data_IF_071377314293
#
_entry.id   IF_071377314293
#
_cell.length_a   1.000
_cell.length_b   1.000
_cell.length_c   1.000
_cell.angle_alpha   90.00
_cell.angle_beta   90.00
_cell.angle_gamma   90.00
#
_symmetry.space_group_name_H-M   'P 1'
#
loop_
_entity.id
_entity.type
_entity.pdbx_description
1 polymer ?
#
# COMPACT_ATOMS: atom_id res chain seq x y z
N UNK A 1 -12.57 -7.36 12.93
CA UNK A 1 -11.38 -7.64 13.05
C UNK A 1 -10.14 -6.30 12.92
N UNK A 2 -9.88 -6.39 14.39
CA UNK A 2 -8.86 -4.84 14.22
C UNK A 2 -7.81 -4.52 13.06
N UNK A 3 -7.97 -3.52 12.72
CA UNK A 3 -6.97 -3.06 11.44
C UNK A 3 -5.95 -2.96 11.42
N UNK A 4 -4.89 -3.82 11.08
CA UNK A 4 -3.75 -4.09 11.49
C UNK A 4 -2.70 -2.33 10.85
N UNK A 5 -2.48 -1.81 11.27
CA UNK A 5 -1.86 -0.58 10.95
C UNK A 5 -0.10 -0.73 10.64
N UNK A 6 -0.32 -1.08 9.50
CA UNK A 6 1.50 -1.60 8.98
C UNK A 6 2.22 -0.83 8.74
N UNK A 7 2.13 0.91 8.45
CA UNK A 7 2.54 1.62 8.02
C UNK A 7 3.28 2.20 9.42
N UNK A 8 3.33 1.66 10.50
CA UNK A 8 3.30 2.35 11.84
C UNK A 8 4.54 2.74 12.53
N UNK A 9 5.65 1.88 11.94
CA UNK A 9 6.91 1.65 12.63
C UNK A 9 7.93 1.78 11.94
N UNK A 10 8.08 1.85 10.31
CA UNK A 10 9.00 2.00 9.18
C UNK A 10 9.55 3.13 9.33
N UNK A 11 10.96 3.54 9.44
CA UNK A 11 11.74 4.70 9.42
C UNK A 11 11.83 5.42 8.65
N UNK A 12 11.97 6.40 8.61
CA UNK A 12 12.04 7.38 7.38
C UNK A 12 13.36 8.60 7.66
N UNK A 13 13.67 9.11 6.49
CA UNK A 13 14.76 9.94 6.64
C UNK A 13 14.52 11.07 6.56
N UNK A 14 15.37 12.32 7.28
CA UNK A 14 15.17 13.42 7.36
C UNK A 14 16.45 14.20 7.01
N UNK A 15 16.48 15.55 6.43
CA UNK A 15 17.82 16.18 6.11
C UNK A 15 17.68 17.54 7.25
N UNK A 16 18.24 17.72 8.04
CA UNK A 16 18.83 19.07 8.86
C UNK A 16 19.84 19.74 7.99
N UNK A 17 19.21 20.52 7.25
CA UNK A 17 19.98 21.50 6.65
C UNK A 17 20.82 22.66 8.18
N UNK A 18 22.09 23.24 7.87
CA UNK A 18 22.75 24.03 8.54
C UNK A 18 21.81 25.19 8.88
N UNK A 19 21.42 26.19 9.49
CA UNK A 19 20.99 27.28 9.69
C UNK A 19 21.90 28.35 8.75
N UNK A 20 23.01 28.68 9.08
CA UNK A 20 23.79 29.59 8.52
C UNK A 20 24.26 29.56 7.17
N UNK A 21 24.45 28.05 6.47
CA UNK A 21 24.40 27.48 5.29
C UNK A 21 23.57 26.14 4.53
N UNK A 22 21.84 26.58 4.36
CA UNK A 22 21.05 25.72 4.10
C UNK A 22 21.48 24.16 3.00
N UNK A 23 22.87 25.24 2.25
CA UNK A 23 22.79 24.24 1.20
C UNK A 23 24.13 22.98 2.41
N UNK A 24 24.48 23.14 3.52
CA UNK A 24 25.13 22.23 3.76
C UNK A 24 24.10 21.81 5.00
N UNK A 25 24.83 20.56 5.18
CA UNK A 25 23.87 19.48 6.25
C UNK A 25 24.72 19.57 7.68
N UNK A 26 23.67 19.52 8.68
CA UNK A 26 24.19 19.52 10.17
C UNK A 26 24.61 17.98 10.47
N UNK A 27 26.02 17.72 10.83
CA UNK A 27 25.94 16.44 11.74
C UNK A 27 26.00 16.99 12.97
N UNK A 28 26.55 15.63 13.67
CA UNK A 28 25.92 15.69 15.32
C UNK A 28 25.34 16.39 16.09
N UNK A 29 23.75 16.79 15.17
CA UNK A 29 22.82 17.14 16.11
C UNK A 29 22.18 16.19 16.71
N UNK A 30 22.27 16.94 18.16
CA UNK A 30 21.35 16.80 19.15
C UNK A 30 20.12 17.25 19.81
N UNK A 31 19.60 16.80 21.03
CA UNK A 31 18.20 17.74 21.57
C UNK A 31 17.56 18.14 20.49
N UNK A 32 17.22 17.03 19.51
CA UNK A 32 16.01 17.16 18.51
C UNK A 32 14.38 17.34 19.44
N UNK A 33 13.71 18.69 18.69
CA UNK A 33 12.40 18.60 19.54
C UNK A 33 11.70 18.35 18.34
N UNK A 34 10.59 17.19 18.62
CA UNK A 34 9.68 16.68 17.11
C UNK A 34 8.43 17.14 17.65
N UNK A 35 7.74 17.68 17.08
CA UNK A 35 6.07 17.64 16.82
C UNK A 35 5.52 16.81 15.89
N UNK A 36 4.59 16.41 16.10
CA UNK A 36 3.49 15.66 15.55
C UNK A 36 2.02 16.09 15.26
N UNK A 37 1.66 16.52 14.04
CA UNK A 37 0.26 16.69 13.93
C UNK A 37 -0.37 15.67 13.07
N UNK A 38 -1.69 15.31 13.34
CA UNK A 38 -2.33 14.01 13.33
C UNK A 38 -3.51 14.40 12.84
N UNK A 39 -4.21 13.88 11.62
CA UNK A 39 -5.72 13.96 11.47
C UNK A 39 -6.66 14.00 12.20
N UNK A 40 -7.70 15.37 12.04
CA UNK A 40 -8.55 15.38 13.43
C UNK A 40 -7.72 15.75 14.80
N UNK A 41 -6.43 16.11 15.05
CA UNK A 41 -5.73 15.86 16.26
C UNK A 41 -4.65 17.26 16.28
N UNK A 42 -5.04 17.99 17.45
CA UNK A 42 -3.71 19.07 17.92
C UNK A 42 -2.17 18.27 17.40
N UNK A 43 -1.52 19.33 16.99
CA UNK A 43 -0.40 19.22 17.19
C UNK A 43 0.09 19.13 18.71
N UNK A 44 1.19 17.63 18.58
CA UNK A 44 1.62 17.10 20.03
C UNK A 44 3.39 17.21 19.89
N UNK A 45 3.88 17.10 21.02
CA UNK A 45 5.18 16.73 21.13
C UNK A 45 5.26 15.03 21.12
N UNK A 46 5.98 14.43 20.40
CA UNK A 46 7.02 13.10 20.46
C UNK A 46 8.17 13.04 20.72
N UNK A 47 8.54 11.69 20.56
CA UNK A 47 10.15 11.27 21.10
C UNK A 47 9.86 9.54 20.24
N UNK A 48 10.52 9.93 18.76
CA UNK A 48 10.98 9.35 18.12
C UNK A 48 12.77 8.87 18.09
N UNK A 49 13.28 7.86 17.79
CA UNK A 49 14.37 7.69 17.69
C UNK A 49 14.80 8.35 16.68
N UNK A 50 15.76 9.32 16.79
CA UNK A 50 16.41 9.50 15.69
C UNK A 50 18.33 9.44 15.63
N UNK A 51 18.91 8.63 14.55
CA UNK A 51 19.97 8.57 14.41
C UNK A 51 20.88 8.97 13.14
N UNK A 52 21.76 9.46 13.10
CA UNK A 52 22.66 10.45 12.35
C UNK A 52 23.25 8.84 11.26
N UNK A 53 22.81 9.14 9.97
CA UNK A 53 23.53 8.84 8.94
C UNK A 53 24.33 9.12 8.23
N UNK A 54 25.49 10.60 8.62
CA UNK A 54 26.29 11.50 7.82
C UNK A 54 25.68 12.47 6.67
N UNK A 55 26.05 13.22 6.49
CA UNK A 55 25.92 14.17 5.41
C UNK A 55 24.97 15.15 6.17
N UNK A 56 24.66 15.28 6.96
CA UNK A 56 23.05 15.76 7.45
C UNK A 56 22.02 15.04 7.71
N UNK A 57 22.24 14.29 7.15
CA UNK A 57 21.10 12.68 6.82
C UNK A 57 20.94 11.69 8.56
N UNK A 58 19.42 11.58 8.76
CA UNK A 58 19.41 11.19 9.99
C UNK A 58 18.32 10.43 9.10
N UNK A 59 18.08 9.32 10.03
CA UNK A 59 16.86 7.83 10.61
C UNK A 59 16.08 8.76 11.30
N UNK A 60 14.91 8.96 10.99
CA UNK A 60 14.12 8.72 12.05
C UNK A 60 13.22 7.51 12.06
N UNK A 61 13.08 6.82 13.43
CA UNK A 61 12.29 5.28 13.47
C UNK A 61 10.96 5.83 14.43
N UNK A 62 9.73 5.65 13.95
CA UNK A 62 8.54 6.34 14.66
C UNK A 62 8.56 5.53 15.48
N UNK A 63 7.48 5.43 16.46
CA UNK A 63 6.96 4.61 17.50
C UNK A 63 5.29 4.32 17.14
N UNK A 64 4.67 3.09 17.17
CA UNK A 64 3.37 2.80 16.39
C UNK A 64 2.69 3.60 16.75
N UNK A 65 2.83 4.29 18.20
CA UNK A 65 1.43 5.57 18.55
C UNK A 65 1.44 6.74 17.57
N UNK A 66 2.92 6.97 17.25
CA UNK A 66 2.97 8.09 16.38
C UNK A 66 1.82 7.75 14.92
N UNK A 67 1.65 6.94 14.29
CA UNK A 67 1.04 6.55 12.76
C UNK A 67 -0.30 6.08 13.31
N UNK A 68 -1.07 5.44 14.54
CA UNK A 68 -2.18 4.95 14.62
C UNK A 68 -3.18 5.88 14.28
N UNK A 69 -3.21 6.66 13.53
CA UNK A 69 -4.27 7.63 13.33
C UNK A 69 -4.60 7.83 11.29
N UNK A 70 -5.53 7.19 10.93
CA UNK A 70 -5.21 7.09 9.63
C UNK A 70 -5.46 8.64 8.79
N UNK A 71 -4.87 8.92 7.55
CA UNK A 71 -4.95 10.34 7.30
C UNK A 71 -3.49 10.92 6.78
N UNK A 72 -3.45 12.26 6.89
CA UNK A 72 -2.75 13.12 6.94
C UNK A 72 -1.52 13.48 7.88
N UNK A 73 -0.43 13.49 8.39
CA UNK A 73 0.34 13.37 9.20
C UNK A 73 1.60 14.83 9.32
N UNK A 74 2.22 15.69 9.89
CA UNK A 74 3.13 16.38 9.65
C UNK A 74 3.81 16.35 10.74
N UNK A 75 5.61 16.10 10.09
CA UNK A 75 6.29 16.06 11.64
C UNK A 75 7.02 17.44 11.18
N UNK A 76 7.02 17.95 12.35
CA UNK A 76 8.49 19.51 12.33
C UNK A 76 9.28 18.57 13.54
N UNK A 77 10.78 19.23 13.03
CA UNK A 77 12.01 18.86 14.07
C UNK A 77 12.47 20.32 13.99
N UNK A 78 13.12 20.32 15.36
CA UNK A 78 14.03 21.48 15.30
C UNK A 78 14.69 21.29 16.07
N UNK A 79 15.85 21.95 15.96
CA UNK A 79 17.21 21.62 17.15
C UNK A 79 18.20 22.93 16.66
N UNK A 80 19.10 23.49 17.56
CA UNK A 80 19.91 24.27 17.46
C UNK A 80 20.70 24.46 16.03
N UNK A 81 21.27 25.56 15.35
CA UNK A 81 22.09 25.03 14.34
C UNK A 81 21.54 24.78 13.24
N UNK A 82 20.18 23.97 13.34
CA UNK A 82 19.45 23.58 12.11
C UNK A 82 17.66 24.32 11.82
N UNK A 83 18.01 24.66 10.46
CA UNK A 83 16.75 25.24 9.91
C UNK A 83 15.92 23.52 10.23
N UNK A 84 14.91 24.37 10.86
CA UNK A 84 13.13 23.31 10.55
C UNK A 84 12.82 22.71 9.45
N UNK A 85 13.07 21.40 10.20
CA UNK A 85 12.33 20.42 9.02
C UNK A 85 11.69 19.58 9.15
N UNK A 86 10.76 19.85 7.62
CA UNK A 86 9.08 19.54 7.93
C UNK A 86 9.24 18.18 6.81
N UNK A 87 8.15 16.70 7.46
CA UNK A 87 8.03 15.65 6.42
C UNK A 87 6.31 15.76 6.74
N UNK A 88 5.86 15.84 5.46
CA UNK A 88 4.68 15.49 5.76
C UNK A 88 4.10 13.97 5.08
N UNK A 89 3.32 13.24 5.59
CA UNK A 89 2.78 11.57 5.00
C UNK A 89 1.93 11.73 5.36
N UNK A 90 1.11 10.73 4.89
CA UNK A 90 -0.11 9.75 4.72
C UNK A 90 -0.06 8.43 4.96
N UNK A 91 -0.65 8.08 6.53
CA UNK A 91 -0.91 6.94 7.19
C UNK A 91 -2.40 6.32 6.72
N UNK A 92 -1.86 5.42 5.90
CA UNK A 92 -3.38 4.34 5.23
C UNK A 92 -3.26 3.59 5.63
N UNK A 93 -4.66 2.71 5.22
CA UNK A 93 -5.08 1.56 5.87
C UNK A 93 -4.48 0.40 5.49
N UNK A 94 -3.18 0.20 3.78
CA UNK A 94 -2.84 -0.74 3.58
C UNK A 94 -1.18 -0.47 3.53
N UNK A 95 -0.64 -1.67 3.26
CA UNK A 95 0.78 -1.94 3.19
C UNK A 95 1.27 -1.79 1.70
N UNK A 96 1.87 -0.66 1.37
CA UNK A 96 2.06 -1.09 -0.29
C UNK A 96 3.42 -1.78 -1.10
N UNK A 97 4.08 -2.08 -0.09
CA UNK A 97 5.35 -3.33 0.08
C UNK A 97 4.75 -5.05 0.21
N UNK A 98 3.81 -4.96 0.62
CA UNK A 98 3.32 -6.45 0.82
C UNK A 98 3.34 -6.97 -0.76
N UNK A 99 3.98 -8.26 -0.77
CA UNK A 99 4.74 -8.95 -1.82
C UNK A 99 3.38 -9.69 -2.55
N UNK A 100 2.57 -10.13 -1.76
CA UNK A 100 1.42 -10.77 -1.90
C UNK A 100 0.05 -10.10 -2.89
N UNK A 101 0.00 -9.28 -2.13
CA UNK A 101 -1.38 -8.32 -2.12
C UNK A 101 -0.97 -6.80 -2.80
N UNK A 102 0.09 -6.03 -2.20
CA UNK A 102 0.11 -4.74 -3.15
C UNK A 102 -0.80 -4.17 -1.98
N UNK A 103 -1.37 -4.44 -0.84
CA UNK A 103 -2.37 -3.87 -0.17
C UNK A 103 -3.87 -3.58 -0.76
N UNK A 104 -4.11 -4.81 -1.89
CA UNK A 104 -4.96 -4.77 -2.94
C UNK A 104 -5.72 -6.14 -2.43
N UNK A 105 -6.14 -6.51 -1.02
CA UNK A 105 -6.78 -7.35 -0.25
C UNK A 105 -8.00 -7.48 -1.13
N UNK A 106 -8.85 -6.57 -1.56
CA UNK A 106 -9.98 -6.63 -2.59
C UNK A 106 -9.99 -6.70 -4.32
N UNK A 107 -8.59 -6.91 -5.25
CA UNK A 107 -8.62 -7.05 -6.04
C UNK A 107 -8.58 -8.71 -6.70
N UNK A 108 -8.20 -9.49 -5.18
CA UNK A 108 -8.10 -11.13 -5.50
C UNK A 108 -10.19 -11.47 -5.85
N UNK A 109 -10.95 -10.82 -5.65
CA UNK A 109 -12.44 -11.15 -5.63
C UNK A 109 -13.15 -10.29 -6.79
N UNK A 110 -12.23 -9.43 -7.58
CA UNK A 110 -12.66 -8.67 -8.56
C UNK A 110 -12.05 -9.56 -9.83
N UNK A 111 -10.84 -9.62 -9.79
CA UNK A 111 -10.20 -10.10 -10.95
C UNK A 111 -10.33 -11.90 -11.00
N UNK A 112 -11.06 -12.54 -10.06
CA UNK A 112 -11.73 -14.24 -10.13
C UNK A 112 -12.59 -14.36 -11.25
N UNK A 113 -13.48 -12.74 -11.38
CA UNK A 113 -14.80 -12.90 -11.90
C UNK A 113 -14.35 -12.44 -13.61
N UNK A 114 -13.09 -11.89 -14.20
CA UNK A 114 -12.64 -11.26 -15.54
C UNK A 114 -12.20 -12.76 -16.07
N UNK A 115 -11.53 -13.46 -15.72
CA UNK A 115 -10.93 -14.70 -16.39
C UNK A 115 -12.33 -15.84 -15.98
N UNK A 116 -13.70 -15.62 -17.11
CA UNK A 116 -14.07 -16.36 -17.22
C UNK A 116 -13.69 -17.25 -18.78
N UNK A 117 -13.03 -18.69 -18.10
CA UNK A 117 -12.46 -19.29 -19.85
C UNK A 117 -13.46 -19.94 -20.29
N UNK A 118 -14.71 -19.96 -21.09
CA UNK A 118 -15.41 -20.46 -21.81
C UNK A 118 -14.78 -21.64 -22.12
N UNK A 119 -14.71 -22.64 -22.14
CA UNK A 119 -14.40 -24.38 -22.65
C UNK A 119 -15.60 -24.43 -23.36
N UNK A 120 -15.69 -25.09 -24.53
CA UNK A 120 -16.40 -25.30 -25.80
C UNK A 120 -16.02 -27.02 -26.08
N UNK A 121 -16.86 -27.65 -25.54
CA UNK A 121 -16.97 -28.94 -26.07
C UNK A 121 -17.85 -29.64 -26.94
N UNK A 122 -17.30 -30.14 -28.06
CA UNK A 122 -18.06 -31.07 -28.96
C UNK A 122 -17.88 -32.18 -28.31
N UNK A 123 -19.68 -32.45 -27.95
CA UNK A 123 -20.18 -34.01 -27.43
C UNK A 123 -20.03 -35.09 -28.48
N UNK A 124 -20.22 -34.75 -29.61
CA UNK A 124 -19.91 -36.36 -30.82
C UNK A 124 -21.73 -36.28 -30.92
N UNK A 125 -22.60 -35.79 -30.16
CA UNK A 125 -24.71 -36.00 -30.75
C UNK A 125 -24.57 -34.95 -31.09
N UNK A 126 -24.24 -33.95 -31.82
CA UNK A 126 -24.47 -32.87 -32.15
C UNK A 126 -24.96 -32.19 -31.01
N UNK A 127 -24.62 -31.56 -30.15
CA UNK A 127 -24.63 -30.39 -29.19
C UNK A 127 -22.80 -30.29 -28.70
N UNK A 128 -23.30 -29.05 -28.05
CA UNK A 128 -22.18 -28.22 -27.79
C UNK A 128 -22.42 -27.59 -26.15
N UNK A 129 -21.01 -28.17 -25.28
CA UNK A 129 -21.18 -27.60 -23.67
C UNK A 129 -20.21 -26.47 -24.20
N UNK A 130 -20.64 -25.12 -23.35
CA UNK A 130 -20.03 -24.47 -23.31
C UNK A 130 -20.14 -24.08 -21.91
N UNK A 131 -18.73 -24.24 -21.00
CA UNK A 131 -18.24 -24.07 -19.88
C UNK A 131 -17.86 -22.73 -19.86
N UNK A 132 -19.12 -22.31 -18.18
CA UNK A 132 -18.24 -21.04 -18.07
C UNK A 132 -17.28 -21.38 -16.48
N UNK A 133 -16.48 -21.18 -16.69
CA UNK A 133 -15.57 -21.49 -15.17
C UNK A 133 -15.33 -20.09 -14.14
N UNK A 134 -15.68 -20.54 -12.67
CA UNK A 134 -14.85 -19.78 -11.96
C UNK A 134 -13.45 -19.81 -11.81
N UNK A 135 -12.52 -19.23 -12.30
CA UNK A 135 -10.68 -19.05 -12.31
C UNK A 135 -10.57 -19.29 -11.02
N UNK A 136 -10.68 -18.50 -9.90
CA UNK A 136 -10.38 -18.74 -8.28
C UNK A 136 -10.65 -20.07 -7.91
N UNK A 137 -11.56 -21.10 -8.37
CA UNK A 137 -11.99 -22.21 -7.75
C UNK A 137 -11.93 -23.44 -8.44
N UNK A 138 -11.53 -23.21 -10.01
CA UNK A 138 -11.61 -24.10 -10.99
C UNK A 138 -13.00 -25.01 -10.86
N UNK A 139 -14.02 -24.45 -10.55
CA UNK A 139 -15.27 -25.35 -10.51
C UNK A 139 -16.30 -24.59 -11.66
N UNK A 140 -16.83 -25.60 -12.62
CA UNK A 140 -18.03 -25.10 -13.34
C UNK A 140 -19.05 -24.09 -12.62
N UNK A 141 -19.25 -23.02 -13.08
CA UNK A 141 -20.04 -22.07 -12.59
C UNK A 141 -21.44 -22.54 -13.60
N UNK A 142 -21.57 -22.70 -14.37
CA UNK A 142 -22.67 -22.85 -15.60
C UNK A 142 -22.34 -23.90 -16.44
N UNK A 143 -23.05 -24.76 -16.44
CA UNK A 143 -22.96 -25.48 -18.40
C UNK A 143 -24.16 -25.60 -18.93
N UNK A 144 -24.05 -24.59 -20.20
CA UNK A 144 -24.65 -24.38 -21.13
C UNK A 144 -24.25 -25.61 -22.47
N UNK A 145 -25.67 -26.29 -22.67
CA UNK A 145 -25.89 -27.27 -23.58
C UNK A 145 -26.73 -26.64 -24.58
N UNK A 146 -26.04 -26.60 -26.09
CA UNK A 146 -26.72 -25.46 -26.85
C UNK A 146 -26.92 -26.98 -28.09
N UNK A 147 -28.01 -27.69 -28.48
CA UNK A 147 -28.48 -28.04 -29.54
C UNK A 147 -28.84 -27.32 -31.10
N UNK A 148 -27.79 -26.99 -31.86
CA UNK A 148 -27.82 -26.18 -33.26
C UNK A 148 -28.55 -26.87 -33.69
N UNK A 149 -30.08 -25.69 -33.79
CA UNK A 149 -30.97 -26.29 -35.12
C UNK A 149 -30.40 -26.74 -36.97
N UNK A 150 -30.91 -27.50 -37.72
CA UNK A 150 -30.22 -28.22 -39.06
C UNK A 150 -29.36 -26.83 -39.76
N UNK A 151 -28.34 -26.51 -39.47
CA UNK A 151 -27.20 -25.80 -40.10
C UNK A 151 -26.00 -26.03 -40.09
N UNK A 152 -24.98 -25.03 -40.46
CA UNK A 152 -23.53 -25.74 -40.63
C UNK A 152 -22.82 -25.61 -39.61
N UNK A 153 -21.97 -26.83 -39.08
CA UNK A 153 -21.43 -27.29 -38.19
C UNK A 153 -19.95 -27.13 -38.13
N UNK A 154 -19.25 -25.65 -37.96
CA UNK A 154 -17.95 -25.53 -37.75
C UNK A 154 -17.17 -24.91 -37.12
N UNK A 155 -16.29 -26.11 -35.89
CA UNK A 155 -15.62 -25.56 -35.27
C UNK A 155 -14.13 -25.20 -35.70
N UNK A 156 -13.57 -24.29 -35.95
CA UNK A 156 -12.69 -23.75 -36.27
C UNK A 156 -11.25 -23.84 -35.44
#
# INVERSE_FOLDING_TARGET
>A
MPQVLQNSARPFKIYFADDADPAAGKTGVTGVSTKLAKSGLAEGTVSPTIDERGGGWYEVTPLAAHRDTLGESAWTFSATGVKDAIRLEEVVAFDSQDGANMGLSQLEVAAAVLANVINVTDNSDGTFDYVIRNSANSADLITLRVTPATGDRSIV
#
